data_IF_757324673306
#
_entry.id   IF_757324673306
#
_cell.length_a   1.000
_cell.length_b   1.000
_cell.length_c   1.000
_cell.angle_alpha   90.00
_cell.angle_beta   90.00
_cell.angle_gamma   90.00
#
_symmetry.space_group_name_H-M   'P 1'
#
loop_
_entity.id
_entity.type
_entity.pdbx_description
1 polymer ?
#
# COMPACT_ATOMS: atom_id res chain seq x y z
N UNK A 1 -1.64 -26.19 -22.99
CA UNK A 1 -1.52 -25.47 -21.43
C UNK A 1 -0.57 -26.21 -20.46
N UNK A 2 -0.08 -27.10 -20.51
CA UNK A 2 0.21 -28.02 -19.65
C UNK A 2 0.11 -26.71 -18.43
N UNK A 3 -0.89 -27.71 -17.30
CA UNK A 3 -1.16 -27.10 -15.75
C UNK A 3 -0.43 -26.84 -15.42
N UNK A 4 0.32 -25.78 -14.97
CA UNK A 4 1.65 -25.34 -14.09
C UNK A 4 1.13 -25.76 -12.36
N UNK A 5 0.34 -26.66 -12.15
CA UNK A 5 0.28 -27.65 -11.09
C UNK A 5 0.26 -27.13 -9.95
N UNK A 6 1.05 -28.12 -9.03
CA UNK A 6 1.54 -27.14 -8.05
C UNK A 6 2.65 -26.76 -7.33
N UNK A 7 3.16 -26.14 -8.97
CA UNK A 7 4.31 -25.75 -8.90
C UNK A 7 3.66 -23.65 -8.47
N UNK A 8 2.33 -23.60 -9.06
CA UNK A 8 2.13 -22.21 -9.30
C UNK A 8 2.07 -21.38 -7.40
N UNK A 9 1.92 -22.55 -6.73
CA UNK A 9 1.99 -21.96 -5.41
C UNK A 9 3.51 -21.57 -5.12
N UNK A 10 4.40 -22.12 -5.21
CA UNK A 10 5.85 -21.69 -5.01
C UNK A 10 6.10 -20.13 -5.05
N UNK A 11 5.54 -19.77 -6.09
CA UNK A 11 6.18 -18.09 -5.80
C UNK A 11 5.01 -17.29 -4.72
N UNK A 12 4.68 -17.42 -4.92
CA UNK A 12 3.43 -17.14 -3.91
C UNK A 12 4.23 -17.11 -2.30
N UNK A 13 4.34 -18.45 -2.09
CA UNK A 13 4.60 -18.81 -1.04
C UNK A 13 6.26 -18.28 -0.76
N UNK A 14 7.00 -17.99 -1.54
CA UNK A 14 8.38 -17.96 -1.90
C UNK A 14 8.24 -16.16 -1.21
N UNK A 15 8.09 -15.43 -2.01
CA UNK A 15 7.42 -13.75 -1.50
C UNK A 15 7.00 -13.35 -0.16
N UNK A 16 6.42 -14.31 0.50
CA UNK A 16 5.40 -13.98 1.65
C UNK A 16 6.37 -14.16 2.79
N UNK A 17 7.16 -15.49 2.82
CA UNK A 17 8.41 -16.11 3.81
C UNK A 17 9.38 -14.98 3.74
N UNK A 18 9.90 -14.49 2.59
CA UNK A 18 10.82 -13.41 2.06
C UNK A 18 10.37 -12.42 2.28
N UNK A 19 9.28 -11.70 2.83
CA UNK A 19 8.66 -10.41 2.97
C UNK A 19 8.93 -10.24 4.40
N UNK A 20 8.58 -11.80 4.90
CA UNK A 20 8.54 -11.63 6.05
C UNK A 20 9.82 -11.22 6.52
N UNK A 21 11.34 -12.42 6.58
CA UNK A 21 12.36 -12.41 6.82
C UNK A 21 13.29 -11.07 6.56
N UNK A 22 13.16 -10.70 5.22
CA UNK A 22 14.00 -9.85 4.74
C UNK A 22 13.59 -8.65 5.10
N UNK A 23 11.84 -8.17 5.55
CA UNK A 23 11.40 -6.92 5.72
C UNK A 23 10.98 -6.09 4.58
N UNK A 24 11.69 -6.55 3.24
CA UNK A 24 11.99 -5.92 1.97
C UNK A 24 10.76 -6.33 1.20
N UNK A 25 9.81 -5.63 0.63
CA UNK A 25 8.33 -6.16 0.45
C UNK A 25 9.13 -6.29 -1.41
N UNK A 26 9.60 -4.81 -1.60
CA UNK A 26 10.07 -4.77 -3.13
C UNK A 26 10.99 -6.04 -4.07
N UNK A 27 11.66 -6.49 -2.96
CA UNK A 27 12.99 -7.65 -3.30
C UNK A 27 11.75 -8.86 -3.19
N UNK A 28 11.00 -8.81 -3.08
CA UNK A 28 10.08 -10.11 -2.41
C UNK A 28 9.15 -10.42 -3.32
N UNK A 29 8.59 -9.24 -4.22
CA UNK A 29 7.69 -8.96 -5.15
C UNK A 29 8.72 -9.21 -6.49
N UNK A 30 10.07 -8.86 -6.40
CA UNK A 30 10.47 -8.70 -7.53
C UNK A 30 11.10 -10.72 -7.70
N UNK A 31 11.19 -11.20 -7.04
CA UNK A 31 11.38 -12.42 -6.97
C UNK A 31 10.63 -13.45 -6.93
N UNK A 32 9.19 -12.80 -6.59
CA UNK A 32 7.74 -13.43 -7.29
C UNK A 32 7.79 -13.59 -8.65
N UNK A 33 7.82 -12.63 -9.28
CA UNK A 33 7.30 -12.47 -11.02
C UNK A 33 8.57 -13.35 -11.02
N UNK A 34 10.33 -13.08 -11.12
CA UNK A 34 11.01 -13.77 -11.94
C UNK A 34 11.03 -15.50 -11.47
N UNK A 35 10.35 -15.85 -10.70
CA UNK A 35 10.41 -17.21 -9.68
C UNK A 35 9.09 -17.42 -11.01
N UNK A 36 7.97 -16.65 -10.64
CA UNK A 36 6.81 -17.38 -11.63
C UNK A 36 7.39 -17.31 -13.55
N UNK A 37 7.85 -16.24 -13.75
CA UNK A 37 8.20 -16.54 -15.06
C UNK A 37 9.20 -17.59 -15.85
N UNK A 38 10.12 -17.75 -14.79
CA UNK A 38 10.93 -19.15 -14.75
C UNK A 38 10.46 -20.64 -14.51
N UNK A 39 9.11 -20.22 -13.71
CA UNK A 39 8.66 -21.89 -13.74
C UNK A 39 7.73 -22.23 -14.99
N UNK A 40 7.05 -20.93 -15.81
CA UNK A 40 6.60 -20.88 -16.83
C UNK A 40 7.25 -21.37 -18.20
N UNK A 41 8.93 -20.50 -18.34
CA UNK A 41 10.01 -20.62 -19.26
C UNK A 41 11.06 -21.90 -19.11
N UNK A 42 10.00 -23.34 -18.40
CA UNK A 42 10.73 -24.25 -18.37
C UNK A 42 11.77 -24.38 -17.56
N UNK A 43 11.80 -24.05 -16.37
CA UNK A 43 12.76 -23.38 -15.52
C UNK A 43 14.28 -22.57 -15.83
N UNK A 44 14.28 -21.92 -17.35
CA UNK A 44 15.19 -20.95 -17.66
C UNK A 44 14.90 -19.78 -16.60
N UNK A 45 16.01 -19.61 -16.29
CA UNK A 45 16.08 -18.45 -15.32
C UNK A 45 16.47 -16.89 -15.82
N UNK A 46 17.50 -17.10 -16.99
CA UNK A 46 17.41 -15.78 -18.03
C UNK A 46 16.32 -15.29 -19.11
N UNK A 47 15.21 -16.32 -19.51
CA UNK A 47 13.76 -16.16 -19.90
C UNK A 47 13.10 -15.75 -19.08
N UNK A 48 13.21 -16.34 -18.21
CA UNK A 48 12.59 -16.00 -17.01
C UNK A 48 12.27 -14.66 -16.64
N UNK A 49 13.89 -14.23 -16.43
CA UNK A 49 14.26 -12.45 -15.85
C UNK A 49 14.05 -11.52 -16.71
N UNK A 50 13.92 -12.21 -18.78
CA UNK A 50 13.76 -11.17 -19.50
C UNK A 50 12.02 -10.97 -19.61
N UNK A 51 11.31 -11.98 -19.37
CA UNK A 51 9.79 -12.47 -19.06
C UNK A 51 9.02 -11.31 -18.23
N UNK A 52 9.97 -11.50 -17.28
CA UNK A 52 9.76 -10.61 -16.01
C UNK A 52 10.28 -9.39 -16.01
N UNK A 53 10.88 -8.70 -16.16
CA UNK A 53 11.12 -7.18 -17.38
C UNK A 53 9.90 -7.13 -17.82
N UNK A 54 9.80 -7.75 -18.83
CA UNK A 54 9.45 -7.15 -19.77
C UNK A 54 6.91 -7.22 -19.24
N UNK A 55 6.99 -8.20 -18.44
CA UNK A 55 5.99 -8.11 -17.88
C UNK A 55 5.39 -6.75 -16.75
N UNK A 56 6.85 -6.40 -16.32
CA UNK A 56 7.05 -5.43 -15.74
C UNK A 56 6.74 -4.06 -15.98
N UNK A 57 7.37 -4.05 -17.65
CA UNK A 57 7.27 -2.76 -18.45
C UNK A 57 5.89 -2.94 -19.11
N UNK A 58 5.15 -3.72 -19.15
CA UNK A 58 3.62 -4.07 -19.95
C UNK A 58 2.89 -3.55 -18.66
N UNK A 59 2.99 -3.77 -17.86
CA UNK A 59 2.41 -3.51 -16.83
C UNK A 59 2.25 -2.21 -16.79
N UNK A 60 3.29 -1.14 -16.74
CA UNK A 60 3.87 0.10 -16.03
C UNK A 60 3.10 0.94 -17.23
N UNK A 61 2.97 0.68 -18.68
CA UNK A 61 2.91 1.44 -19.97
C UNK A 61 1.65 0.84 -20.13
N UNK A 62 0.92 -0.04 -19.50
CA UNK A 62 -0.85 -0.14 -19.47
C UNK A 62 -1.63 1.29 -19.20
N UNK A 63 -2.27 1.50 -20.82
CA UNK A 63 -3.03 3.17 -20.49
C UNK A 63 -3.96 2.80 -18.59
N UNK A 64 -4.67 1.68 -18.06
CA UNK A 64 -5.55 1.81 -17.14
C UNK A 64 -4.21 1.51 -15.94
N UNK A 65 -3.39 0.92 -15.81
CA UNK A 65 -2.45 1.05 -14.80
C UNK A 65 -1.29 2.59 -15.02
N UNK A 66 -1.15 2.57 -16.01
CA UNK A 66 -0.51 4.25 -16.01
C UNK A 66 -1.25 5.34 -15.59
N UNK A 67 -2.25 5.70 -16.02
CA UNK A 67 -3.55 6.33 -15.06
C UNK A 67 -3.46 6.00 -13.77
N UNK A 68 -3.91 5.10 -13.25
CA UNK A 68 -3.40 4.85 -11.45
C UNK A 68 -2.36 5.05 -11.50
N UNK A 69 -1.25 4.80 -11.48
CA UNK A 69 0.15 5.15 -10.81
C UNK A 69 -0.12 6.69 -10.95
N UNK A 70 -0.05 7.80 -11.77
CA UNK A 70 -0.24 9.22 -12.06
C UNK A 70 -1.02 9.37 -10.74
N UNK A 71 -2.38 8.96 -10.83
CA UNK A 71 -3.38 9.15 -9.64
C UNK A 71 -2.79 8.96 -8.40
N UNK A 72 -2.49 7.95 -8.18
CA UNK A 72 -1.71 7.61 -6.78
C UNK A 72 -0.43 8.81 -6.09
N UNK A 73 0.23 9.28 -7.76
CA UNK A 73 0.86 10.08 -7.37
C UNK A 73 0.63 11.39 -6.57
N UNK A 74 -0.61 12.07 -7.61
CA UNK A 74 -1.10 13.56 -7.54
C UNK A 74 -2.03 13.13 -5.82
N UNK A 75 -2.19 12.10 -5.61
CA UNK A 75 -2.96 11.54 -4.32
C UNK A 75 -1.80 11.93 -3.02
N UNK A 76 -0.85 11.05 -3.22
CA UNK A 76 0.70 11.26 -3.05
C UNK A 76 1.06 13.38 -2.74
N UNK A 77 1.19 13.69 -3.96
CA UNK A 77 1.45 15.12 -3.78
C UNK A 77 0.30 16.23 -3.22
N UNK A 78 -1.01 15.71 -2.75
CA UNK A 78 -2.18 16.31 -1.98
C UNK A 78 -1.91 16.25 -0.60
N UNK A 79 -1.67 14.88 -0.45
CA UNK A 79 -1.10 14.34 1.22
C UNK A 79 -0.12 15.49 1.70
N UNK A 80 1.08 15.36 0.92
CA UNK A 80 2.00 16.33 1.40
C UNK A 80 1.74 17.56 1.22
N UNK A 81 1.43 18.06 0.24
CA UNK A 81 0.70 19.68 1.03
C UNK A 81 -0.30 20.09 1.69
N UNK A 82 -1.01 19.06 2.13
CA UNK A 82 -1.67 19.09 3.24
C UNK A 82 -1.03 19.15 4.37
N UNK A 83 0.03 18.07 4.59
CA UNK A 83 1.25 18.12 5.82
C UNK A 83 2.06 19.20 6.08
N UNK A 84 2.33 19.97 4.58
CA UNK A 84 3.11 20.80 4.91
C UNK A 84 2.71 22.06 5.20
N UNK A 85 1.51 22.42 5.01
CA UNK A 85 0.87 23.61 5.14
C UNK A 85 0.13 23.73 6.22
N UNK A 86 0.57 22.57 7.28
CA UNK A 86 -0.22 22.14 9.01
C UNK A 86 -1.22 21.66 8.80
N UNK A 87 -2.34 21.41 7.36
CA UNK A 87 -3.85 21.37 7.31
C UNK A 87 -4.17 20.27 8.35
N UNK A 88 -3.15 19.16 8.75
CA UNK A 88 -3.26 18.42 9.64
C UNK A 88 -3.26 18.54 10.95
N UNK A 89 -2.47 19.28 11.29
CA UNK A 89 -2.24 19.81 12.60
C UNK A 89 -3.40 20.72 12.75
N UNK A 90 -3.62 21.77 12.26
CA UNK A 90 -5.11 22.30 12.16
C UNK A 90 -6.40 21.67 12.41
N UNK A 91 -6.32 21.01 11.73
CA UNK A 91 -7.64 19.76 12.09
C UNK A 91 -7.56 18.96 13.05
N UNK A 92 -6.24 18.52 13.81
CA UNK A 92 -6.22 18.16 14.73
C UNK A 92 -6.24 19.13 16.03
N UNK A 93 -5.97 20.12 16.03
CA UNK A 93 -6.75 21.16 17.23
C UNK A 93 -7.89 21.85 17.07
N UNK A 94 -8.31 21.51 15.86
CA UNK A 94 -10.10 21.90 15.55
C UNK A 94 -10.76 20.47 16.08
N UNK A 95 -10.52 19.83 15.96
CA UNK A 95 -11.50 18.30 16.46
C UNK A 95 -11.17 18.20 18.23
N UNK A 96 -10.00 18.59 18.15
CA UNK A 96 -9.91 18.81 20.13
C UNK A 96 -10.70 19.72 20.83
N UNK A 97 -10.79 21.16 19.92
CA UNK A 97 -11.79 22.22 20.71
C UNK A 97 -13.00 21.69 20.08
N UNK A 98 -13.94 20.74 19.27
CA UNK A 98 -14.94 20.11 19.26
C UNK A 98 -14.90 19.62 20.65
N UNK A 99 -14.47 19.07 21.68
CA UNK A 99 -14.68 18.53 22.98
C UNK A 99 -15.33 17.57 22.43
N UNK A 100 -14.36 16.38 21.91
CA UNK A 100 -15.24 15.01 21.65
C UNK A 100 -14.77 14.52 23.55
N UNK A 101 -15.88 14.41 24.08
CA UNK A 101 -15.93 14.02 25.49
C UNK A 101 -14.93 13.03 25.79
N UNK A 102 -14.22 12.71 27.58
CA UNK A 102 -13.07 11.78 27.60
C UNK A 102 -13.24 10.47 27.45
N UNK A 103 -14.96 10.25 26.87
CA UNK A 103 -14.79 8.83 26.80
C UNK A 103 -14.14 8.19 25.46
N UNK A 104 -13.29 7.47 25.82
CA UNK A 104 -12.18 6.31 24.84
C UNK A 104 -12.94 5.81 23.68
N UNK A 105 -14.27 5.28 23.88
CA UNK A 105 -15.14 4.73 22.70
C UNK A 105 -15.37 6.10 21.55
N UNK A 106 -15.84 7.45 21.74
CA UNK A 106 -16.44 8.22 21.47
C UNK A 106 -15.05 8.62 19.90
N UNK A 107 -13.87 8.74 21.15
CA UNK A 107 -12.78 9.35 20.02
C UNK A 107 -12.17 7.87 18.88
N UNK A 108 -12.53 7.11 19.49
CA UNK A 108 -12.56 5.33 18.44
C UNK A 108 -13.31 5.79 17.33
N UNK A 109 -14.73 5.89 17.41
CA UNK A 109 -15.66 5.45 17.02
C UNK A 109 -15.72 6.60 15.82
N UNK A 110 -15.17 8.21 16.18
CA UNK A 110 -14.63 9.23 15.01
C UNK A 110 -13.42 9.06 14.41
N UNK A 111 -11.99 8.56 15.14
CA UNK A 111 -11.29 7.92 14.60
C UNK A 111 -11.47 7.30 13.54
N UNK A 112 -12.42 6.19 13.39
CA UNK A 112 -13.09 5.01 12.47
C UNK A 112 -13.91 5.94 11.34
N UNK A 113 -14.35 6.57 11.80
CA UNK A 113 -15.52 7.88 10.50
C UNK A 113 -14.37 8.38 10.02
N UNK A 114 -13.73 9.37 10.28
CA UNK A 114 -12.32 10.00 9.65
C UNK A 114 -11.75 9.25 8.68
N UNK A 115 -10.99 7.98 8.85
CA UNK A 115 -10.57 6.60 8.14
C UNK A 115 -11.33 6.44 7.37
N UNK A 116 -12.82 6.35 7.13
CA UNK A 116 -13.59 5.68 6.35
C UNK A 116 -13.63 7.00 5.36
N UNK A 117 -14.29 8.41 6.06
CA UNK A 117 -14.10 9.64 4.83
C UNK A 117 -13.39 9.56 4.07
N UNK A 118 -11.85 9.86 4.94
CA UNK A 118 -10.83 10.10 4.07
C UNK A 118 -9.99 8.80 3.67
N UNK A 119 -10.71 8.00 2.75
CA UNK A 119 -10.42 7.31 2.04
C UNK A 119 -9.99 7.46 0.68
N UNK A 120 -9.08 8.63 0.60
CA UNK A 120 -8.40 8.78 -0.59
C UNK A 120 -7.48 7.90 -1.10
N UNK A 121 -6.79 7.00 -0.59
CA UNK A 121 -5.73 5.97 -1.03
C UNK A 121 -5.75 5.08 0.16
N UNK A 122 -5.47 3.97 0.23
CA UNK A 122 -5.54 2.71 0.65
C UNK A 122 -4.92 2.92 2.15
N UNK A 123 -4.10 3.65 2.42
CA UNK A 123 -3.09 4.06 3.27
C UNK A 123 -2.68 5.41 3.81
N UNK A 124 -4.06 6.66 3.36
CA UNK A 124 -4.63 7.69 3.59
C UNK A 124 -5.36 8.37 4.61
N UNK A 125 -6.35 7.35 5.00
CA UNK A 125 -7.39 7.11 5.95
C UNK A 125 -6.30 6.41 7.23
N UNK A 126 -5.35 5.40 6.94
CA UNK A 126 -4.82 4.96 8.53
C UNK A 126 -3.71 6.01 8.81
N UNK A 127 -2.95 6.89 8.02
CA UNK A 127 -1.89 7.75 8.59
C UNK A 127 -2.86 8.97 9.30
N UNK A 128 -3.61 9.59 8.62
CA UNK A 128 -4.75 10.52 9.14
C UNK A 128 -5.60 9.86 10.69
N UNK A 129 -6.15 8.87 10.71
CA UNK A 129 -6.85 8.40 11.72
C UNK A 129 -5.91 8.33 12.93
N UNK A 130 -4.56 7.49 12.59
CA UNK A 130 -3.54 7.45 13.75
C UNK A 130 -2.89 8.69 14.03
N UNK A 131 -2.84 9.56 13.43
CA UNK A 131 -2.31 11.06 13.79
C UNK A 131 -3.50 11.82 14.23
N UNK A 132 -4.62 11.61 13.90
CA UNK A 132 -5.66 12.12 14.95
C UNK A 132 -6.11 11.74 16.04
N UNK A 133 -6.17 9.97 16.07
CA UNK A 133 -6.15 9.22 17.28
C UNK A 133 -4.95 9.30 18.18
N UNK A 134 -4.09 9.56 18.18
CA UNK A 134 -3.09 9.43 19.00
C UNK A 134 -2.65 10.86 19.95
N UNK A 135 -3.04 11.74 19.57
CA UNK A 135 -2.48 12.76 21.00
C UNK A 135 -4.35 12.76 21.66
N UNK A 136 -5.35 11.99 20.98
CA UNK A 136 -6.40 11.92 21.88
C UNK A 136 -6.69 11.27 23.15
N UNK A 137 -5.75 9.97 22.44
CA UNK A 137 -5.80 8.50 23.61
C UNK A 137 -4.10 9.16 24.70
N UNK A 138 -3.07 9.83 24.26
CA UNK A 138 -2.45 10.19 25.14
C UNK A 138 -2.74 10.99 26.17
N UNK A 139 -3.84 11.36 26.46
CA UNK A 139 -4.64 12.28 27.65
C UNK A 139 -5.70 11.47 27.93
#
# INVERSE_FOLDING_TARGET
METVGWYSIIPPIVAIALAIKTREVYISLGLFVWLGWTIISDWNPVLGLVHGVNTFLDAVTSPGNARTLIFSALIGGIITLTQASGGMEGFVKWVEKMRLGHSRRRVSMFGIGVSMLLFLESNFGLLVSGSVTRPLFDR
#
